data_IF_417750802220
#
_entry.id   IF_417750802220
#
_cell.length_a   1.000
_cell.length_b   1.000
_cell.length_c   1.000
_cell.angle_alpha   90.00
_cell.angle_beta   90.00
_cell.angle_gamma   90.00
#
_symmetry.space_group_name_H-M   'P 1'
#
loop_
_entity.id
_entity.type
_entity.pdbx_description
1 polymer ?
#
# COMPACT_ATOMS: atom_id res chain seq x y z
N UNK A 1 -22.01 -28.16 -40.23
CA UNK A 1 -22.39 -29.30 -40.47
C UNK A 1 -23.92 -29.91 -39.93
N UNK A 2 -24.03 -29.91 -38.23
CA UNK A 2 -25.41 -29.90 -38.06
C UNK A 2 -26.60 -29.91 -38.62
N UNK A 3 -26.94 -28.74 -39.87
CA UNK A 3 -27.89 -28.30 -40.39
C UNK A 3 -28.10 -28.88 -41.47
N UNK A 4 -27.26 -29.28 -42.43
CA UNK A 4 -26.96 -30.11 -43.70
C UNK A 4 -27.22 -31.10 -43.39
N UNK A 5 -26.84 -31.80 -42.42
CA UNK A 5 -26.97 -33.18 -41.92
C UNK A 5 -28.10 -33.71 -41.86
N UNK A 6 -29.06 -32.88 -40.84
CA UNK A 6 -30.48 -32.54 -40.48
C UNK A 6 -31.45 -32.66 -41.92
N UNK A 7 -31.11 -32.21 -43.70
CA UNK A 7 -32.15 -32.05 -44.15
C UNK A 7 -31.46 -33.48 -44.85
N UNK A 8 -31.00 -34.15 -44.97
CA UNK A 8 -30.71 -35.47 -45.75
C UNK A 8 -30.94 -37.02 -45.01
N UNK A 9 -30.41 -37.48 -43.39
CA UNK A 9 -30.14 -38.51 -42.20
C UNK A 9 -31.01 -37.80 -41.24
N UNK A 10 -31.69 -39.31 -40.82
CA UNK A 10 -31.75 -38.83 -39.20
C UNK A 10 -31.79 -40.15 -38.83
N UNK A 11 -30.99 -40.31 -37.66
CA UNK A 11 -31.18 -41.25 -36.12
C UNK A 11 -30.78 -40.74 -35.04
N UNK A 12 -30.98 -41.36 -34.04
CA UNK A 12 -30.99 -41.13 -32.55
C UNK A 12 -29.59 -40.06 -32.19
N UNK A 13 -29.39 -39.37 -31.61
CA UNK A 13 -27.96 -39.25 -31.23
C UNK A 13 -27.34 -38.67 -32.90
N UNK A 14 -27.04 -38.25 -33.79
CA UNK A 14 -27.05 -37.85 -35.11
C UNK A 14 -26.07 -36.62 -34.54
N UNK A 15 -26.64 -35.42 -33.77
CA UNK A 15 -25.95 -34.49 -33.52
C UNK A 15 -24.39 -34.80 -32.58
N UNK A 16 -24.65 -35.71 -32.03
CA UNK A 16 -22.65 -36.35 -31.02
C UNK A 16 -22.41 -36.68 -32.01
N UNK A 17 -22.94 -37.67 -32.98
CA UNK A 17 -21.99 -38.23 -33.60
C UNK A 17 -21.40 -36.97 -34.66
N UNK A 18 -21.58 -36.69 -35.15
CA UNK A 18 -21.18 -35.30 -36.13
C UNK A 18 -20.20 -34.65 -35.22
N UNK A 19 -20.95 -33.94 -33.92
CA UNK A 19 -19.54 -33.36 -33.24
C UNK A 19 -18.05 -34.86 -32.95
N UNK A 20 -18.74 -35.79 -32.82
CA UNK A 20 -17.39 -37.31 -32.48
C UNK A 20 -16.67 -36.82 -33.64
N UNK A 21 -17.23 -36.78 -35.13
CA UNK A 21 -16.29 -36.81 -36.44
C UNK A 21 -15.83 -35.78 -36.54
N UNK A 22 -16.14 -34.27 -36.04
CA UNK A 22 -15.74 -33.16 -36.15
C UNK A 22 -14.76 -32.61 -35.18
N UNK A 23 -14.64 -33.33 -34.07
CA UNK A 23 -13.53 -33.77 -32.92
C UNK A 23 -12.84 -34.08 -33.49
N UNK A 24 -12.80 -35.39 -33.94
CA UNK A 24 -11.86 -36.18 -34.19
C UNK A 24 -10.71 -35.95 -35.77
N UNK A 25 -11.20 -34.99 -36.56
CA UNK A 25 -10.94 -34.22 -37.37
C UNK A 25 -9.39 -33.53 -37.28
N UNK A 26 -8.30 -33.46 -37.82
CA UNK A 26 -7.27 -33.41 -37.06
C UNK A 26 -7.35 -31.45 -37.93
N UNK A 27 -7.40 -31.29 -39.40
CA UNK A 27 -7.34 -29.88 -39.87
C UNK A 27 -8.39 -29.22 -39.64
N UNK A 28 -9.79 -29.89 -38.93
CA UNK A 28 -11.04 -28.90 -38.49
C UNK A 28 -10.42 -28.27 -37.26
N UNK A 29 -9.65 -29.05 -36.40
CA UNK A 29 -9.01 -28.95 -34.51
C UNK A 29 -8.19 -28.14 -35.22
N UNK A 30 -7.25 -27.61 -35.83
CA UNK A 30 -6.41 -26.93 -36.06
C UNK A 30 -6.87 -25.20 -36.45
N UNK A 31 -8.12 -25.48 -37.52
CA UNK A 31 -8.96 -24.12 -37.65
C UNK A 31 -9.68 -23.94 -36.41
N UNK A 32 -9.99 -24.44 -35.39
CA UNK A 32 -10.78 -23.89 -34.53
C UNK A 32 -10.65 -22.76 -33.65
N UNK A 33 -11.68 -21.94 -33.37
CA UNK A 33 -11.42 -20.46 -32.82
C UNK A 33 -11.13 -21.08 -31.61
N UNK A 34 -9.74 -20.26 -30.91
CA UNK A 34 -9.29 -20.35 -29.79
C UNK A 34 -10.24 -20.52 -29.12
N UNK A 35 -10.00 -21.60 -27.84
CA UNK A 35 -10.95 -21.47 -26.19
C UNK A 35 -11.49 -20.42 -25.83
N UNK A 36 -12.85 -20.08 -25.47
CA UNK A 36 -13.46 -18.76 -24.56
C UNK A 36 -12.41 -18.85 -23.52
N UNK A 37 -11.90 -17.39 -22.85
CA UNK A 37 -11.23 -17.30 -22.07
C UNK A 37 -11.48 -17.87 -20.38
N UNK A 38 -10.93 -18.55 -19.82
CA UNK A 38 -11.30 -19.72 -18.66
C UNK A 38 -12.19 -17.99 -17.99
N UNK A 39 -11.94 -18.22 -16.80
CA UNK A 39 -12.89 -17.16 -15.80
C UNK A 39 -11.15 -16.59 -15.18
N UNK A 40 -11.17 -15.58 -14.50
CA UNK A 40 -10.22 -14.90 -14.09
C UNK A 40 -10.19 -15.54 -12.24
N UNK A 41 -9.19 -16.41 -12.18
CA UNK A 41 -9.25 -16.53 -10.65
C UNK A 41 -8.31 -15.37 -10.07
N UNK A 42 -9.19 -14.64 -9.24
CA UNK A 42 -8.48 -13.62 -8.62
C UNK A 42 -7.08 -14.28 -7.52
N UNK A 43 -6.18 -13.39 -7.71
CA UNK A 43 -5.07 -13.45 -6.44
C UNK A 43 -6.20 -13.45 -5.15
N UNK A 44 -5.59 -13.89 -3.50
CA UNK A 44 -6.03 -14.22 -2.60
C UNK A 44 -5.39 -12.98 -1.99
N UNK A 45 -5.99 -12.41 -1.45
CA UNK A 45 -5.99 -11.23 -0.59
C UNK A 45 -4.99 -11.18 0.13
N UNK A 46 -3.89 -10.11 0.12
CA UNK A 46 -2.81 -10.53 0.93
C UNK A 46 -2.67 -9.59 2.42
N UNK A 47 -3.83 -9.12 2.65
CA UNK A 47 -4.03 -8.41 4.12
C UNK A 47 -3.66 -7.48 5.23
N UNK A 48 -2.17 -7.40 4.46
CA UNK A 48 -1.11 -6.28 4.61
C UNK A 48 -0.61 -5.89 3.87
N UNK A 49 -0.35 -4.35 4.29
CA UNK A 49 0.82 -3.97 2.77
C UNK A 49 2.14 -4.08 2.64
N UNK A 50 2.61 -4.45 2.14
CA UNK A 50 4.04 -5.14 1.66
C UNK A 50 4.21 -6.60 1.39
N UNK A 51 3.06 -7.10 1.78
CA UNK A 51 3.43 -8.60 1.37
C UNK A 51 3.62 -8.96 0.56
N UNK A 52 2.73 -9.14 -0.56
CA UNK A 52 3.02 -9.30 -2.40
C UNK A 52 3.25 -8.27 -2.86
N UNK A 53 4.03 -7.95 -3.91
CA UNK A 53 4.47 -6.88 -4.72
C UNK A 53 4.02 -7.14 -6.25
N UNK A 54 4.44 -6.02 -7.11
CA UNK A 54 4.34 -6.48 -8.44
C UNK A 54 5.39 -6.00 -8.99
N UNK A 55 6.50 -6.34 -9.96
CA UNK A 55 7.39 -5.17 -10.19
C UNK A 55 7.23 -5.97 -11.64
N UNK A 56 7.46 -4.48 -12.34
CA UNK A 56 7.23 -4.34 -13.49
C UNK A 56 8.08 -3.44 -14.67
N UNK A 57 8.76 -3.82 -15.65
CA UNK A 57 9.35 -2.56 -16.61
C UNK A 57 8.73 -2.09 -17.51
N UNK A 58 8.80 -0.27 -17.31
CA UNK A 58 7.96 0.15 -18.55
C UNK A 58 9.26 1.18 -19.31
N UNK A 59 9.60 0.56 -20.46
CA UNK A 59 10.40 1.25 -21.40
C UNK A 59 10.30 0.71 -22.79
N UNK A 60 10.88 1.73 -23.88
CA UNK A 60 11.42 3.12 -23.96
C UNK A 60 10.15 3.43 -23.85
N UNK A 61 10.19 4.85 -22.45
CA UNK A 61 9.07 5.65 -22.20
C UNK A 61 9.55 7.02 -22.64
N UNK A 62 9.41 8.01 -23.22
CA UNK A 62 10.46 9.11 -22.74
C UNK A 62 11.78 9.34 -22.75
N UNK A 63 12.43 8.37 -23.76
CA UNK A 63 14.13 7.88 -23.95
C UNK A 63 14.56 6.65 -22.44
N UNK A 64 13.65 6.80 -21.68
CA UNK A 64 13.54 5.56 -20.69
C UNK A 64 13.46 4.69 -20.26
N UNK A 65 14.08 3.50 -19.38
CA UNK A 65 13.10 2.73 -18.75
C UNK A 65 12.74 2.83 -17.18
N UNK A 66 11.46 2.71 -16.99
CA UNK A 66 11.03 2.70 -15.32
C UNK A 66 10.80 1.64 -14.38
N UNK A 67 11.65 1.22 -13.85
CA UNK A 67 10.77 -0.01 -12.79
C UNK A 67 9.97 0.59 -12.05
N UNK A 68 8.71 -0.44 -12.19
CA UNK A 68 7.45 0.06 -11.88
C UNK A 68 7.20 -1.27 -10.78
N UNK A 69 7.37 -0.77 -9.22
CA UNK A 69 6.68 -1.55 -8.06
C UNK A 69 5.34 -0.93 -7.72
N UNK A 70 4.68 -2.41 -7.20
CA UNK A 70 3.50 -1.73 -6.59
C UNK A 70 2.94 -3.05 -5.84
N UNK A 71 2.54 -2.34 -4.73
CA UNK A 71 2.06 -3.05 -3.38
C UNK A 71 0.66 -3.40 -3.38
N UNK A 72 0.45 -5.20 -3.80
CA UNK A 72 -1.09 -5.41 -3.64
C UNK A 72 -1.94 -5.03 -2.64
N UNK A 73 -1.45 -4.84 -1.71
CA UNK A 73 -2.81 -4.47 -0.53
C UNK A 73 -3.24 -2.92 -0.52
N UNK A 74 -2.53 -1.80 -0.63
CA UNK A 74 -2.32 -0.43 -0.09
C UNK A 74 -2.60 -0.01 -1.67
N UNK A 75 -1.98 -0.41 -2.83
CA UNK A 75 -2.02 0.02 -4.07
C UNK A 75 -0.60 1.12 -3.95
N UNK A 76 0.32 1.29 -3.13
CA UNK A 76 1.42 1.93 -3.28
C UNK A 76 2.35 1.94 -4.59
N UNK A 77 2.19 2.67 -5.14
CA UNK A 77 3.30 2.51 -6.49
C UNK A 77 4.67 3.50 -6.19
N UNK A 78 5.40 2.33 -6.39
CA UNK A 78 6.68 3.29 -6.25
C UNK A 78 7.71 2.95 -7.87
N UNK A 79 8.04 4.67 -8.51
CA UNK A 79 8.65 4.50 -9.95
C UNK A 79 9.95 5.02 -9.96
N UNK A 80 10.95 4.31 -10.50
CA UNK A 80 12.42 4.39 -11.03
C UNK A 80 12.67 4.31 -11.86
N UNK A 81 13.54 5.34 -12.14
CA UNK A 81 14.07 5.74 -13.65
C UNK A 81 15.39 4.92 -13.89
N UNK A 82 15.74 4.06 -14.35
CA UNK A 82 16.76 2.57 -14.58
C UNK A 82 17.21 3.06 -15.93
N UNK A 83 18.74 3.35 -15.58
CA UNK A 83 20.15 3.88 -16.88
C UNK A 83 20.05 2.49 -17.70
N UNK A 84 20.39 1.03 -16.69
CA UNK A 84 20.30 -0.18 -17.48
C UNK A 84 19.25 -1.08 -16.29
N UNK A 85 18.87 -2.38 -16.96
CA UNK A 85 17.77 -3.12 -16.82
C UNK A 85 18.33 -4.45 -16.69
N UNK A 86 19.63 -4.53 -15.87
CA UNK A 86 20.63 -5.65 -15.28
C UNK A 86 19.93 -5.80 -14.15
N UNK A 87 20.04 -7.48 -13.57
CA UNK A 87 19.98 -8.43 -12.25
C UNK A 87 20.50 -7.57 -11.45
N UNK A 88 21.36 -6.87 -11.48
CA UNK A 88 22.69 -6.26 -10.38
C UNK A 88 22.32 -4.68 -10.03
N UNK A 89 21.64 -4.16 -11.16
CA UNK A 89 20.86 -2.60 -10.95
C UNK A 89 19.93 -2.84 -10.40
N UNK A 90 19.32 -4.19 -10.51
CA UNK A 90 17.71 -3.85 -10.33
C UNK A 90 17.50 -4.49 -8.73
N UNK A 91 18.39 -5.50 -8.44
CA UNK A 91 18.97 -5.75 -6.85
C UNK A 91 19.35 -5.01 -6.07
N UNK A 92 20.30 -3.79 -6.49
CA UNK A 92 20.71 -2.82 -5.90
C UNK A 92 19.46 -1.86 -5.53
N UNK A 93 18.78 -2.09 -6.36
CA UNK A 93 17.53 -0.37 -5.97
C UNK A 93 16.10 -1.38 -5.14
N UNK A 94 16.61 -2.90 -5.55
CA UNK A 94 15.54 -3.47 -4.49
C UNK A 94 16.16 -3.50 -2.93
N UNK A 95 17.48 -3.62 -3.21
CA UNK A 95 18.00 -3.78 -1.76
C UNK A 95 17.72 -2.43 -0.48
N UNK A 96 18.02 -1.28 -1.86
CA UNK A 96 17.50 0.30 -0.94
C UNK A 96 16.12 0.38 -0.46
N UNK A 97 14.89 -0.10 -1.11
CA UNK A 97 13.53 -0.24 -1.33
C UNK A 97 13.65 -1.09 -0.11
N UNK A 98 14.06 -2.11 0.36
CA UNK A 98 13.75 -2.87 1.36
C UNK A 98 14.31 -2.56 2.58
N UNK A 99 15.62 -1.86 2.45
CA UNK A 99 15.97 -1.27 3.61
C UNK A 99 14.97 0.16 4.43
N UNK A 100 14.29 1.04 3.54
CA UNK A 100 13.93 2.23 3.69
C UNK A 100 12.42 1.10 3.47
N UNK A 101 11.75 -0.13 4.06
CA UNK A 101 9.98 -0.41 4.12
C UNK A 101 10.41 -1.50 5.46
N UNK A 102 10.36 -2.46 4.22
CA UNK A 102 10.52 -4.16 5.25
C UNK A 102 11.04 -4.88 3.79
N UNK A 103 11.35 -6.16 4.03
CA UNK A 103 11.06 -7.56 3.14
C UNK A 103 10.10 -7.97 2.94
N UNK A 104 9.47 -7.85 1.82
CA UNK A 104 8.02 -8.32 1.53
C UNK A 104 7.95 -10.37 1.22
N UNK A 105 6.94 -11.12 1.36
CA UNK A 105 6.74 -11.93 1.26
C UNK A 105 6.83 -12.78 0.31
N UNK A 106 6.29 -11.75 -0.82
CA UNK A 106 6.00 -12.35 -2.56
C UNK A 106 6.45 -11.49 -3.34
N UNK A 107 7.08 -11.88 -3.83
CA UNK A 107 7.51 -11.12 -5.10
C UNK A 107 7.16 -11.24 -6.68
N UNK A 108 5.94 -10.31 -7.35
CA UNK A 108 5.30 -10.84 -8.80
C UNK A 108 6.06 -10.31 -10.09
N UNK A 109 6.53 -10.98 -10.69
CA UNK A 109 7.45 -10.45 -11.77
C UNK A 109 6.87 -10.62 -13.06
N UNK A 110 7.65 -10.62 -13.94
CA UNK A 110 7.74 -11.24 -15.64
C UNK A 110 8.69 -11.91 -16.00
N UNK A 111 8.88 -12.52 -16.88
CA UNK A 111 10.05 -13.70 -17.50
C UNK A 111 11.04 -12.60 -18.15
N UNK A 112 11.57 -11.43 -17.34
CA UNK A 112 12.15 -10.61 -18.01
C UNK A 112 13.72 -11.15 -17.28
N UNK A 113 14.83 -11.22 -18.22
CA UNK A 113 15.52 -11.83 -18.13
C UNK A 113 16.48 -11.70 -16.83
N UNK A 114 16.42 -10.55 -16.66
CA UNK A 114 16.59 -9.36 -15.25
C UNK A 114 16.04 -10.20 -14.10
N UNK A 115 14.94 -10.68 -14.07
CA UNK A 115 14.30 -11.42 -12.99
C UNK A 115 14.66 -13.17 -12.99
N UNK A 116 14.80 -13.64 -14.10
CA UNK A 116 15.40 -15.02 -13.96
C UNK A 116 16.49 -15.28 -13.91
N UNK A 117 17.56 -14.68 -13.73
CA UNK A 117 18.83 -14.56 -13.80
C UNK A 117 19.23 -15.37 -12.21
N UNK A 118 20.51 -15.64 -12.39
CA UNK A 118 20.64 -17.03 -10.87
C UNK A 118 21.24 -15.94 -9.77
N UNK A 119 21.48 -14.84 -10.46
CA UNK A 119 22.03 -13.73 -9.06
C UNK A 119 20.39 -13.31 -8.51
N UNK A 120 19.76 -13.32 -9.43
CA UNK A 120 18.31 -12.71 -8.64
C UNK A 120 17.52 -13.98 -8.18
N UNK A 121 17.85 -15.17 -8.14
CA UNK A 121 17.02 -16.23 -7.55
C UNK A 121 17.93 -16.45 -5.89
N UNK A 122 19.72 -15.96 -6.34
CA UNK A 122 20.00 -16.07 -5.34
C UNK A 122 19.50 -15.14 -3.80
N UNK A 123 19.30 -13.96 -4.43
CA UNK A 123 19.03 -13.08 -3.49
C UNK A 123 17.53 -12.74 -3.27
N UNK A 124 17.08 -13.32 -4.00
CA UNK A 124 15.36 -13.90 -3.15
C UNK A 124 15.55 -15.26 -2.34
N UNK A 125 16.26 -16.35 -2.25
CA UNK A 125 16.22 -17.20 -1.17
C UNK A 125 17.25 -16.55 -0.33
N UNK A 126 18.09 -15.85 -0.48
CA UNK A 126 18.74 -15.10 1.11
C UNK A 126 18.30 -14.19 1.75
N UNK A 127 16.97 -13.92 1.18
CA UNK A 127 16.42 -12.81 1.83
C UNK A 127 14.87 -13.47 2.21
N UNK A 128 14.52 -14.88 2.06
CA UNK A 128 13.55 -16.13 2.42
C UNK A 128 12.33 -15.28 1.45
N UNK A 129 12.08 -14.63 0.24
CA UNK A 129 11.43 -13.87 -0.46
C UNK A 129 10.86 -15.00 -1.42
N UNK A 130 9.27 -15.30 -1.49
CA UNK A 130 8.71 -15.99 -3.00
C UNK A 130 8.93 -15.39 -3.43
N UNK A 131 9.79 -15.69 -5.46
CA UNK A 131 9.70 -15.57 -6.33
C UNK A 131 8.57 -15.90 -7.53
N UNK A 132 7.47 -14.90 -7.87
CA UNK A 132 6.92 -15.92 -8.57
C UNK A 132 6.64 -15.29 -9.85
N UNK A 133 6.99 -16.02 -11.48
CA UNK A 133 7.10 -14.91 -12.58
C UNK A 133 5.45 -15.42 -13.09
N UNK A 134 5.45 -15.00 -13.82
CA UNK A 134 4.02 -14.88 -14.86
C UNK A 134 4.52 -16.28 -15.73
N UNK A 135 3.09 -17.38 -16.12
CA UNK A 135 3.84 -17.66 -17.42
C UNK A 135 4.31 -17.57 -18.79
N UNK A 136 4.40 -17.79 -19.62
CA UNK A 136 4.87 -17.40 -20.90
C UNK A 136 3.25 -17.53 -21.24
N UNK A 137 3.36 -16.28 -21.73
CA UNK A 137 1.77 -16.07 -22.82
C UNK A 137 0.82 -16.12 -21.49
N UNK A 138 0.76 -16.21 -20.31
CA UNK A 138 -0.29 -15.16 -19.43
C UNK A 138 0.12 -13.75 -18.98
N UNK A 139 -0.28 -13.02 -19.44
CA UNK A 139 0.14 -11.60 -19.45
C UNK A 139 -0.76 -10.90 -17.72
N UNK A 140 -2.04 -11.91 -17.83
CA UNK A 140 -3.12 -11.91 -16.52
C UNK A 140 -2.49 -12.21 -15.57
N UNK A 141 -1.17 -12.80 -14.88
CA UNK A 141 -0.61 -12.67 -14.17
C UNK A 141 -0.08 -12.24 -13.41
N UNK A 142 0.32 -10.62 -14.18
CA UNK A 142 0.91 -9.67 -13.56
C UNK A 142 0.32 -8.80 -14.33
N UNK A 143 -0.72 -8.70 -14.86
CA UNK A 143 -1.76 -7.61 -15.01
C UNK A 143 -1.77 -6.52 -14.04
N UNK A 144 -1.67 -6.21 -12.56
CA UNK A 144 -1.65 -5.60 -11.90
C UNK A 144 -0.36 -4.43 -12.12
N UNK A 145 0.48 -5.24 -12.35
CA UNK A 145 2.05 -4.19 -12.39
C UNK A 145 2.26 -3.44 -14.25
N UNK A 146 1.01 -4.42 -15.41
CA UNK A 146 1.25 -3.73 -16.36
C UNK A 146 -0.14 -2.69 -16.39
N UNK A 147 -1.18 -2.37 -15.74
CA UNK A 147 -2.03 -1.70 -15.27
C UNK A 147 -1.46 -0.50 -14.89
N UNK A 148 -0.95 -0.17 -13.44
CA UNK A 148 -0.19 1.07 -13.15
C UNK A 148 0.74 1.44 -14.33
N UNK A 149 1.70 0.01 -15.06
CA UNK A 149 2.41 1.09 -16.09
C UNK A 149 1.54 2.11 -17.02
N UNK A 150 0.30 1.57 -17.47
CA UNK A 150 -0.33 2.57 -18.02
C UNK A 150 -0.96 3.35 -17.43
N UNK A 151 -0.74 3.13 -16.32
CA UNK A 151 -1.23 4.50 -15.33
C UNK A 151 -0.46 5.82 -14.90
N UNK A 152 1.02 5.25 -14.88
CA UNK A 152 2.12 5.91 -14.78
C UNK A 152 2.09 6.74 -15.94
N UNK A 153 2.48 6.21 -17.25
CA UNK A 153 2.57 6.57 -18.50
C UNK A 153 1.19 7.67 -19.14
N UNK A 154 0.16 7.43 -18.58
CA UNK A 154 -0.98 8.51 -18.58
C UNK A 154 -0.85 9.19 -17.76
N UNK A 155 -0.27 9.68 -16.43
CA UNK A 155 -0.11 10.77 -15.38
C UNK A 155 0.88 11.31 -16.63
N UNK A 156 2.08 10.44 -16.57
CA UNK A 156 3.04 11.43 -16.73
C UNK A 156 3.23 12.37 -18.47
N UNK A 157 1.78 11.52 -19.29
CA UNK A 157 1.54 12.69 -20.70
C UNK A 157 0.63 13.60 -20.00
N UNK A 158 0.11 13.61 -19.06
CA UNK A 158 -0.93 14.47 -18.83
C UNK A 158 0.14 15.54 -18.27
N UNK A 159 1.69 15.61 -17.57
CA UNK A 159 2.17 16.37 -16.98
C UNK A 159 3.51 16.87 -17.89
N UNK A 160 2.79 16.22 -19.14
CA UNK A 160 4.23 16.48 -20.29
C UNK A 160 4.27 18.26 -20.44
N UNK A 161 3.16 19.05 -20.32
CA UNK A 161 3.09 20.13 -20.60
C UNK A 161 3.74 21.17 -19.43
N UNK A 162 4.13 20.63 -18.39
CA UNK A 162 4.95 21.37 -17.31
C UNK A 162 6.35 21.59 -17.53
N UNK A 163 6.82 22.97 -17.54
CA UNK A 163 8.54 23.05 -17.84
C UNK A 163 9.14 22.74 -16.38
N UNK A 164 9.00 21.45 -16.21
CA UNK A 164 9.81 20.83 -14.99
C UNK A 164 10.43 19.34 -15.26
N UNK A 165 11.38 19.37 -14.34
CA UNK A 165 12.93 17.90 -14.39
C UNK A 165 11.90 16.96 -14.50
N UNK A 166 12.49 15.76 -15.06
CA UNK A 166 11.69 14.38 -15.25
C UNK A 166 11.53 13.98 -13.93
N UNK A 167 12.31 14.06 -13.01
CA UNK A 167 12.65 13.42 -11.59
C UNK A 167 11.01 14.28 -10.92
N UNK A 168 11.24 15.84 -11.12
CA UNK A 168 10.41 16.35 -10.16
C UNK A 168 8.98 15.80 -10.69
N UNK A 169 8.60 15.58 -12.18
CA UNK A 169 7.27 15.20 -12.77
C UNK A 169 6.77 13.88 -11.86
N UNK A 170 7.83 13.03 -11.70
CA UNK A 170 7.37 11.79 -11.74
C UNK A 170 7.35 12.31 -9.67
N UNK A 171 8.02 12.71 -9.22
CA UNK A 171 7.72 13.37 -7.60
C UNK A 171 6.32 13.79 -7.33
N UNK A 172 6.08 15.01 -7.96
CA UNK A 172 4.68 15.50 -7.96
C UNK A 172 3.43 14.15 -8.39
N UNK A 173 3.52 13.23 -9.67
CA UNK A 173 2.71 12.48 -10.35
C UNK A 173 2.43 11.37 -9.07
N UNK A 174 3.56 10.95 -8.33
CA UNK A 174 3.54 9.76 -6.90
C UNK A 174 3.05 10.43 -5.68
N UNK A 175 2.78 12.24 -5.62
CA UNK A 175 2.37 12.30 -4.25
C UNK A 175 1.20 12.47 -4.77
N UNK A 176 0.69 13.12 -5.87
CA UNK A 176 -0.87 13.21 -6.11
C UNK A 176 -1.70 11.87 -6.03
N UNK A 177 -1.14 10.93 -6.53
CA UNK A 177 -1.23 9.51 -7.04
C UNK A 177 -2.01 8.61 -5.83
N UNK A 178 -0.32 8.87 -4.47
CA UNK A 178 -0.86 8.42 -3.41
C UNK A 178 -1.50 8.89 -2.33
N UNK A 179 -2.47 10.31 -2.83
CA UNK A 179 -3.10 10.73 -1.55
C UNK A 179 -4.29 10.73 -2.51
N UNK A 180 -4.52 10.24 -3.46
CA UNK A 180 -6.09 10.28 -4.11
C UNK A 180 -6.61 9.05 -4.04
N UNK A 181 -8.08 8.95 -3.12
CA UNK A 181 -8.65 7.36 -3.06
C UNK A 181 -8.45 6.72 -4.39
N UNK A 182 -8.55 5.86 -3.97
CA UNK A 182 -8.54 4.51 -4.95
C UNK A 182 -9.80 3.97 -5.25
N UNK A 183 -10.23 3.92 -6.01
CA UNK A 183 -11.85 3.22 -6.73
C UNK A 183 -12.12 1.87 -5.87
N UNK A 184 -11.01 0.94 -5.83
CA UNK A 184 -10.69 -0.60 -5.68
C UNK A 184 -11.08 -0.62 -3.78
N UNK A 185 -10.31 0.26 -3.09
CA UNK A 185 -10.26 0.73 -2.43
C UNK A 185 -11.17 1.23 -0.91
N UNK A 186 -11.43 2.28 -1.83
CA UNK A 186 -12.08 3.72 -1.19
C UNK A 186 -10.91 4.48 -0.63
N UNK A 187 -9.73 4.13 0.17
CA UNK A 187 -8.86 4.81 0.62
C UNK A 187 -7.56 5.38 -0.42
N UNK A 188 -7.07 6.42 0.15
CA UNK A 188 -5.74 7.11 -0.42
C UNK A 188 -4.39 5.75 -0.16
N UNK A 189 -3.72 5.72 -1.17
CA UNK A 189 -2.81 4.43 -0.76
C UNK A 189 -1.73 4.54 0.23
N UNK A 190 -1.66 6.33 0.37
CA UNK A 190 -0.79 6.59 1.68
C UNK A 190 -1.58 5.88 2.67
N UNK A 191 -2.73 6.05 2.87
CA UNK A 191 -3.17 6.10 4.08
C UNK A 191 -3.38 4.67 4.56
N UNK A 192 -3.62 3.83 3.58
CA UNK A 192 -3.44 2.25 3.97
C UNK A 192 -1.84 1.82 3.49
N UNK A 193 -0.95 2.35 3.22
CA UNK A 193 0.54 1.92 3.50
C UNK A 193 1.37 2.87 4.85
N UNK A 194 0.68 3.75 5.15
CA UNK A 194 1.88 4.20 6.07
C UNK A 194 0.84 4.47 7.29
N UNK A 195 -0.45 4.09 7.33
CA UNK A 195 -1.59 3.62 8.08
C UNK A 195 -1.54 5.70 9.01
N UNK A 196 -1.17 6.75 8.15
CA UNK A 196 -1.88 7.93 8.81
C UNK A 196 -1.96 8.55 7.39
N UNK A 197 -2.75 9.56 7.95
CA UNK A 197 -2.84 10.93 6.85
C UNK A 197 -1.67 11.72 6.79
N UNK A 198 -1.17 11.83 5.01
CA UNK A 198 -0.17 12.35 4.62
C UNK A 198 -0.93 13.34 4.50
N UNK A 199 -0.03 14.60 4.82
CA UNK A 199 -0.42 16.02 5.32
C UNK A 199 -0.03 16.41 3.58
N UNK A 200 -1.24 17.24 3.13
CA UNK A 200 -0.98 17.95 1.61
C UNK A 200 -1.09 19.10 1.54
N UNK A 201 -1.14 19.92 0.49
CA UNK A 201 -1.37 21.68 0.47
C UNK A 201 -3.70 21.33 1.04
N UNK A 202 -3.95 20.47 0.34
CA UNK A 202 -5.56 20.69 0.60
C UNK A 202 -5.93 20.57 2.37
N UNK A 203 -5.24 19.96 3.06
CA UNK A 203 -5.29 19.73 4.68
C UNK A 203 -5.17 21.06 5.14
N UNK A 204 -4.65 22.59 4.23
CA UNK A 204 -5.34 23.51 5.33
C UNK A 204 -6.04 24.17 4.77
N UNK A 205 -6.50 23.87 4.37
CA UNK A 205 -8.45 24.44 3.45
C UNK A 205 -8.94 23.93 5.03
N UNK A 206 -8.67 22.69 5.84
CA UNK A 206 -9.61 22.06 7.33
C UNK A 206 -8.67 22.72 8.11
N UNK A 207 -10.24 23.46 8.79
CA UNK A 207 -9.82 24.31 10.56
C UNK A 207 -8.82 23.41 11.18
N UNK A 208 -8.19 23.95 11.81
CA UNK A 208 -7.02 23.25 12.78
C UNK A 208 -7.62 22.84 13.96
N UNK A 209 -7.62 21.76 14.05
CA UNK A 209 -8.83 20.94 15.26
C UNK A 209 -7.92 21.27 16.58
N UNK A 210 -6.25 22.17 16.53
CA UNK A 210 -5.22 22.15 17.48
C UNK A 210 -5.89 23.87 18.31
N UNK A 211 -6.32 23.96 17.50
CA UNK A 211 -6.88 25.54 17.52
C UNK A 211 -8.36 25.47 18.65
N UNK A 212 -9.23 24.90 18.11
CA UNK A 212 -10.44 24.75 18.71
C UNK A 212 -10.02 23.73 20.26
N UNK A 213 -9.48 22.66 19.82
CA UNK A 213 -8.98 22.26 21.32
C UNK A 213 -8.06 22.82 22.25
N UNK A 214 -7.26 23.69 21.42
CA UNK A 214 -6.46 24.68 22.91
C UNK A 214 -7.30 26.14 23.19
N UNK A 215 -8.74 26.24 22.18
CA UNK A 215 -9.67 27.10 22.84
C UNK A 215 -10.31 26.46 24.00
N UNK A 216 -10.79 25.17 23.42
CA UNK A 216 -11.68 24.69 24.67
C UNK A 216 -10.45 24.24 26.19
N UNK A 217 -9.35 23.88 25.84
CA UNK A 217 -8.69 23.78 27.14
C UNK A 217 -8.34 25.33 27.41
N UNK A 218 -8.22 26.49 27.36
CA UNK A 218 -8.10 27.73 27.79
C UNK A 218 -9.78 27.99 28.14
N UNK A 219 -10.66 28.12 27.81
CA UNK A 219 -11.92 28.18 28.34
C UNK A 219 -12.53 27.16 29.81
N UNK A 220 -11.64 26.10 29.29
CA UNK A 220 -11.83 24.98 30.83
C UNK A 220 -10.50 25.83 31.87
N UNK A 221 -9.76 25.94 31.58
CA UNK A 221 -8.74 26.88 32.79
C UNK A 221 -9.48 27.89 33.07
N UNK A 222 -9.94 29.02 31.93
CA UNK A 222 -10.32 30.38 32.85
C UNK A 222 -11.60 29.69 33.55
N UNK A 223 -12.54 29.61 32.97
CA UNK A 223 -13.54 28.67 34.35
C UNK A 223 -13.15 28.43 35.39
N UNK A 224 -12.38 27.56 35.33
CA UNK A 224 -11.46 26.75 36.44
C UNK A 224 -11.07 27.92 37.52
N UNK A 225 -10.22 28.68 37.39
CA UNK A 225 -9.48 29.25 37.70
C UNK A 225 -10.61 31.02 38.26
N UNK A 226 -11.41 31.02 38.22
CA UNK A 226 -12.29 32.14 38.28
C UNK A 226 -13.08 31.44 40.07
N UNK A 227 -12.99 30.11 39.74
CA UNK A 227 -13.35 29.24 41.21
C UNK A 227 -11.83 28.49 41.95
N UNK A 228 -10.98 29.05 41.36
CA UNK A 228 -9.28 28.01 42.46
C UNK A 228 -8.92 29.63 43.10
N UNK A 229 -8.37 28.74 44.18
CA UNK A 229 -7.51 29.58 45.44
C UNK A 229 -6.45 29.10 45.17
N UNK A 230 -5.35 30.22 44.72
CA UNK A 230 -4.07 29.72 45.11
C UNK A 230 -3.55 29.63 46.47
N UNK A 231 -2.87 28.55 46.33
CA UNK A 231 -2.63 28.04 47.87
C UNK A 231 -1.00 27.70 47.78
N UNK A 232 -0.37 28.38 48.31
CA UNK A 232 1.17 28.34 48.38
C UNK A 232 1.43 27.50 49.60
N UNK A 233 2.49 26.86 49.77
CA UNK A 233 3.02 25.87 50.88
C UNK A 233 4.50 26.01 51.25
N UNK A 234 5.13 26.29 52.06
CA UNK A 234 6.53 26.33 52.41
C UNK A 234 7.25 25.16 52.80
N UNK A 235 8.31 24.97 52.80
CA UNK A 235 8.92 24.12 53.63
C UNK A 235 8.70 23.40 55.29
N UNK A 236 8.25 22.72 55.81
CA UNK A 236 8.50 22.42 57.22
C UNK A 236 6.62 22.68 57.68
N UNK A 237 5.79 22.61 56.23
CA UNK A 237 4.15 23.45 56.71
C UNK A 237 3.45 21.39 56.87
N UNK A 238 2.47 21.53 57.71
CA UNK A 238 1.68 20.64 58.10
C UNK A 238 1.05 20.16 57.30
N UNK A 239 0.82 19.36 56.48
CA UNK A 239 -0.40 18.83 55.52
C UNK A 239 -1.13 17.46 55.53
N UNK A 240 -2.10 17.82 55.54
CA UNK A 240 -3.19 16.30 55.43
C UNK A 240 -3.29 15.49 53.63
N UNK A 241 -2.59 14.54 53.86
CA UNK A 241 -2.61 14.04 52.31
C UNK A 241 -3.85 13.18 52.53
N UNK A 242 -4.45 13.00 51.01
CA UNK A 242 -5.76 12.19 50.63
C UNK A 242 -5.32 10.83 50.20
N UNK A 243 -5.68 10.01 51.23
CA UNK A 243 -5.73 8.44 51.12
C UNK A 243 -6.25 7.89 49.89
N UNK A 244 -5.29 7.43 48.49
CA UNK A 244 -6.29 7.13 47.32
C UNK A 244 -6.29 5.46 47.65
N UNK A 245 -6.05 4.62 48.19
CA UNK A 245 -5.35 3.23 48.02
C UNK A 245 -6.87 2.46 49.01
N UNK A 246 -7.59 3.27 49.30
CA UNK A 246 -8.99 2.43 49.59
C UNK A 246 -8.86 1.95 51.43
N UNK A 247 -9.01 2.15 51.97
CA UNK A 247 -8.89 1.50 53.50
C UNK A 247 -8.23 2.45 54.51
N UNK A 248 -8.97 2.32 55.25
CA UNK A 248 -8.48 3.53 56.57
C UNK A 248 -8.73 4.87 56.79
N UNK A 249 -8.10 6.10 57.45
CA UNK A 249 -8.42 7.66 57.01
C UNK A 249 -8.40 8.35 56.20
N UNK A 250 -9.51 8.72 56.06
CA UNK A 250 -9.21 9.40 54.07
C UNK A 250 -7.86 10.42 54.35
N UNK A 251 -7.83 10.98 55.35
CA UNK A 251 -6.55 11.97 55.65
C UNK A 251 -5.89 11.53 56.41
N UNK A 252 -4.03 11.59 55.66
CA UNK A 252 -3.08 11.29 56.39
C UNK A 252 -1.97 12.54 56.43
N UNK A 253 -1.56 12.43 58.22
CA UNK A 253 -1.02 13.59 58.42
C UNK A 253 0.47 13.80 57.80
N UNK A 254 1.32 15.16 57.10
CA UNK A 254 2.34 14.69 56.66
C UNK A 254 3.07 16.00 56.27
N UNK A 255 4.27 16.56 56.47
CA UNK A 255 4.99 17.27 56.44
C UNK A 255 6.09 17.66 55.01
N UNK A 256 5.64 18.99 54.52
CA UNK A 256 6.62 19.35 53.24
C UNK A 256 7.87 19.31 53.54
N UNK A 257 8.55 18.86 52.65
CA UNK A 257 9.71 18.55 52.57
C UNK A 257 10.69 19.27 51.38
N UNK A 258 10.28 19.58 50.02
CA UNK A 258 10.58 20.68 49.10
C UNK A 258 9.41 20.84 48.05
N UNK A 259 9.06 22.02 47.39
CA UNK A 259 8.43 22.16 46.57
C UNK A 259 9.12 21.38 45.32
N UNK A 260 8.59 20.94 44.22
CA UNK A 260 9.10 20.05 43.20
C UNK A 260 8.05 20.77 41.63
N UNK A 261 7.31 21.41 42.22
CA UNK A 261 6.23 22.19 40.97
C UNK A 261 5.63 23.24 41.40
N UNK A 262 4.95 24.13 40.11
CA UNK A 262 4.40 25.19 40.30
C UNK A 262 3.18 24.67 41.49
N UNK A 263 2.43 23.69 41.40
CA UNK A 263 1.48 23.13 42.33
C UNK A 263 1.90 21.80 43.15
N UNK A 264 3.32 21.12 43.05
CA UNK A 264 3.94 20.09 42.95
C UNK A 264 4.64 19.85 44.54
N UNK A 265 4.42 19.42 45.57
CA UNK A 265 4.83 19.05 47.26
C UNK A 265 5.65 17.83 46.98
N UNK A 266 6.60 17.76 47.42
CA UNK A 266 7.24 16.87 48.19
C UNK A 266 6.73 16.36 49.73
N UNK A 267 6.19 15.66 50.22
CA UNK A 267 5.28 15.52 51.40
C UNK A 267 6.14 13.84 51.81
N UNK A 268 6.52 13.99 53.08
CA UNK A 268 6.84 13.32 54.08
C UNK A 268 5.78 12.67 55.05
N UNK A 269 5.12 11.63 54.95
CA UNK A 269 4.01 10.82 56.23
C UNK A 269 4.62 10.17 57.01
#
# INVERSE_FOLDING_TARGET
MKTLARKYVWWPKVDADLERVSRACEPCQMEQKAPRQVPLQPWEFPGQSWKRIHIDFAGPFLGHTFMILVDTYSKWLEVYRMSNITSQTTIARLKRLFAAYRLPEQIVTDNGTQFTSEEFKNFMQLNDILHTTSAPGHPATNGLAERYVQTFKSGMKKLAHLTMDLEDKISLFLMQYRTTPNCTTGQSPADLFLNRHVRTRLDFIHPDVTVAVRRKQYLQKYYHDQCAVERSFSAKDAVYLRNTTGGGNKWIPGVIVKQTGPVSYKVQG
#
